data_IF_692714247152
#
_entry.id   IF_692714247152
#
_cell.length_a   1.000
_cell.length_b   1.000
_cell.length_c   1.000
_cell.angle_alpha   90.00
_cell.angle_beta   90.00
_cell.angle_gamma   90.00
#
_symmetry.space_group_name_H-M   'P 1'
#
loop_
_entity.id
_entity.type
_entity.pdbx_description
1 polymer ?
#
# COMPACT_ATOMS: atom_id res chain seq x y z
N UNK A 1 -7.14 -78.57 -2.77
CA UNK A 1 -6.04 -78.08 -2.47
C UNK A 1 -6.08 -76.65 -3.13
N UNK A 2 -6.08 -75.26 -2.77
CA UNK A 2 -6.33 -74.36 -2.89
C UNK A 2 -4.31 -73.62 -3.24
N UNK A 3 -3.83 -73.99 -4.20
CA UNK A 3 -2.37 -73.08 -3.99
C UNK A 3 -2.35 -71.67 -3.56
N UNK A 4 -1.96 -71.37 -2.58
CA UNK A 4 -1.67 -70.19 -2.40
C UNK A 4 -0.59 -69.65 -3.16
N UNK A 5 -0.75 -68.73 -4.88
CA UNK A 5 -0.23 -68.02 -5.53
C UNK A 5 0.69 -67.09 -4.91
N UNK A 6 1.96 -67.24 -4.21
CA UNK A 6 2.80 -65.77 -4.05
C UNK A 6 3.16 -65.19 -5.40
N UNK A 7 2.93 -64.04 -4.89
CA UNK A 7 3.81 -63.07 -5.94
C UNK A 7 4.73 -63.16 -6.08
N UNK A 8 5.44 -62.69 -7.49
CA UNK A 8 6.85 -62.96 -8.00
C UNK A 8 7.74 -61.77 -7.40
N UNK A 9 8.77 -62.11 -6.58
CA UNK A 9 9.76 -60.80 -6.50
C UNK A 9 9.69 -59.55 -7.28
N UNK A 10 9.42 -59.62 -9.01
CA UNK A 10 9.53 -58.56 -9.29
C UNK A 10 7.78 -57.46 -9.53
N UNK A 11 6.68 -58.56 -9.42
CA UNK A 11 5.66 -57.90 -9.48
C UNK A 11 5.79 -56.94 -8.15
N UNK A 12 6.61 -57.50 -6.74
CA UNK A 12 6.56 -56.66 -5.50
C UNK A 12 6.93 -55.45 -5.80
N UNK A 13 8.83 -55.77 -6.84
CA UNK A 13 9.16 -54.56 -6.78
C UNK A 13 8.95 -53.38 -7.92
N UNK A 14 7.98 -54.14 -9.14
CA UNK A 14 6.92 -53.06 -9.44
C UNK A 14 5.99 -52.45 -9.15
N UNK A 15 5.17 -52.74 -7.96
CA UNK A 15 4.44 -52.38 -7.16
C UNK A 15 4.96 -51.19 -6.44
N UNK A 16 6.05 -51.63 -5.53
CA UNK A 16 6.50 -50.40 -4.84
C UNK A 16 7.38 -49.01 -5.82
N UNK A 17 7.42 -49.47 -7.33
CA UNK A 17 8.35 -47.94 -8.15
C UNK A 17 6.82 -47.56 -8.09
N UNK A 18 5.59 -48.07 -8.34
CA UNK A 18 4.55 -47.36 -8.60
C UNK A 18 4.20 -46.96 -7.63
N UNK A 19 4.24 -47.46 -6.18
CA UNK A 19 3.60 -46.48 -4.89
C UNK A 19 4.58 -45.21 -4.96
N UNK A 20 5.68 -45.23 -4.97
CA UNK A 20 7.04 -44.68 -5.04
C UNK A 20 6.31 -43.46 -6.10
N UNK A 21 5.83 -43.47 -7.01
CA UNK A 21 6.07 -42.79 -8.17
C UNK A 21 4.80 -41.97 -7.80
N UNK A 22 3.70 -42.57 -7.64
CA UNK A 22 2.15 -42.16 -6.97
C UNK A 22 2.47 -41.08 -5.40
N UNK A 23 3.61 -41.48 -4.96
CA UNK A 23 3.56 -40.95 -3.50
C UNK A 23 4.15 -39.22 -3.87
N UNK A 24 5.47 -39.63 -5.22
CA UNK A 24 6.11 -38.24 -5.53
C UNK A 24 5.49 -37.60 -6.35
N UNK A 25 3.91 -37.84 -7.09
CA UNK A 25 2.91 -37.10 -7.64
C UNK A 25 2.37 -36.34 -6.47
N UNK A 26 1.95 -37.48 -5.99
CA UNK A 26 1.18 -37.08 -5.00
C UNK A 26 1.72 -35.63 -3.89
N UNK A 27 3.03 -35.62 -3.92
CA UNK A 27 3.64 -34.38 -3.19
C UNK A 27 4.42 -33.43 -3.71
N UNK A 28 3.73 -33.63 -4.97
CA UNK A 28 4.31 -32.59 -5.96
C UNK A 28 2.68 -31.41 -6.20
N UNK A 29 1.58 -32.71 -6.19
CA UNK A 29 0.20 -31.56 -6.05
C UNK A 29 0.00 -31.14 -4.68
N UNK A 30 0.17 -31.96 -3.72
CA UNK A 30 0.34 -31.26 -2.46
C UNK A 30 0.92 -30.02 -2.31
N UNK A 31 2.61 -29.75 -2.87
CA UNK A 31 3.73 -29.30 -2.60
C UNK A 31 3.01 -28.01 -3.46
N UNK A 32 2.97 -28.25 -4.91
CA UNK A 32 1.55 -27.03 -6.07
C UNK A 32 0.32 -26.62 -5.03
N UNK A 33 -0.39 -27.47 -4.45
CA UNK A 33 -0.82 -26.44 -3.77
C UNK A 33 -0.99 -25.83 -2.15
N UNK A 34 0.28 -26.16 -1.51
CA UNK A 34 1.14 -25.10 -0.73
C UNK A 34 0.79 -23.90 -1.01
N UNK A 35 1.98 -23.77 -1.88
CA UNK A 35 2.57 -22.80 -2.88
C UNK A 35 1.85 -21.98 -3.21
N UNK A 36 0.57 -22.21 -3.62
CA UNK A 36 -0.81 -21.61 -4.26
C UNK A 36 -1.36 -20.99 -2.70
N UNK A 37 -1.19 -21.72 -1.70
CA UNK A 37 -2.42 -21.55 -0.71
C UNK A 37 -1.82 -20.75 0.54
N UNK A 38 -0.59 -20.25 0.00
CA UNK A 38 0.17 -19.08 0.76
C UNK A 38 -0.06 -17.87 1.35
N UNK A 39 -1.26 -17.37 1.59
CA UNK A 39 -1.63 -16.44 2.48
C UNK A 39 -2.32 -16.93 3.87
N UNK A 40 -2.43 -17.91 4.23
CA UNK A 40 -3.51 -18.33 5.26
C UNK A 40 -2.51 -19.67 6.13
N UNK A 41 -1.57 -20.03 6.07
CA UNK A 41 -1.02 -20.42 7.15
C UNK A 41 -0.06 -20.16 8.14
N UNK A 42 0.19 -18.83 8.34
CA UNK A 42 0.42 -17.81 8.92
C UNK A 42 -0.43 -17.01 10.04
N UNK A 43 -1.61 -17.26 9.86
CA UNK A 43 -2.76 -16.70 11.09
C UNK A 43 -3.23 -17.50 12.08
N UNK A 44 -2.86 -17.55 12.99
CA UNK A 44 -3.12 -17.98 14.15
C UNK A 44 -4.38 -17.21 14.48
N UNK A 45 -5.15 -18.20 14.77
CA UNK A 45 -6.60 -17.90 15.55
C UNK A 45 -6.44 -16.69 16.82
N UNK A 46 -6.35 -16.03 17.04
CA UNK A 46 -6.43 -15.06 18.27
C UNK A 46 -7.56 -15.96 18.91
N UNK A 47 -7.07 -16.62 20.03
CA UNK A 47 -8.11 -17.49 20.92
C UNK A 47 -9.42 -16.47 21.49
N UNK A 48 -10.73 -17.63 21.57
CA UNK A 48 -11.42 -17.43 21.95
C UNK A 48 -11.95 -18.45 22.93
N UNK A 49 -11.59 -18.59 23.92
CA UNK A 49 -12.14 -18.74 25.20
C UNK A 49 -13.53 -17.61 25.65
N UNK A 50 -14.12 -17.87 25.70
CA UNK A 50 -15.29 -17.33 26.31
C UNK A 50 -14.79 -16.90 27.98
N UNK A 51 -15.47 -15.37 28.25
CA UNK A 51 -16.50 -15.47 29.26
C UNK A 51 -16.97 -14.07 29.10
N UNK A 52 -18.17 -14.06 28.90
CA UNK A 52 -18.98 -13.05 29.77
C UNK A 52 -18.90 -12.10 30.25
N UNK A 53 -19.72 -10.76 29.58
CA UNK A 53 -20.04 -10.07 30.32
C UNK A 53 -19.48 -8.73 31.49
N UNK A 54 -19.23 -7.55 31.23
CA UNK A 54 -19.78 -6.51 31.49
C UNK A 54 -18.80 -5.35 31.30
N UNK A 55 -19.36 -3.96 30.42
CA UNK A 55 -19.05 -2.37 30.67
C UNK A 55 -17.99 -1.84 30.13
N UNK A 56 -18.58 -0.85 29.53
CA UNK A 56 -17.88 0.18 29.73
C UNK A 56 -17.22 0.64 28.15
N UNK A 57 -17.46 1.10 27.35
CA UNK A 57 -16.81 2.28 26.37
C UNK A 57 -15.53 2.28 25.76
N UNK A 58 -15.60 2.67 24.61
CA UNK A 58 -14.70 3.21 24.25
C UNK A 58 -14.28 3.50 22.87
N UNK A 59 -15.13 4.48 21.99
CA UNK A 59 -14.59 4.54 20.08
C UNK A 59 -13.18 4.53 20.04
N UNK A 60 -12.65 4.04 18.92
CA UNK A 60 -11.46 4.06 18.36
C UNK A 60 -11.27 3.67 16.90
N UNK A 61 -11.51 4.37 15.85
CA UNK A 61 -11.41 3.89 14.60
C UNK A 61 -9.73 4.02 14.21
N UNK A 62 -9.35 3.11 13.84
CA UNK A 62 -7.94 2.94 13.76
C UNK A 62 -7.55 2.80 12.40
N UNK A 63 -7.83 4.24 12.27
CA UNK A 63 -6.89 4.97 11.18
C UNK A 63 -5.64 4.25 11.26
N UNK A 64 -4.97 3.42 10.49
CA UNK A 64 -3.88 2.86 10.14
C UNK A 64 -2.53 4.35 9.34
N UNK A 65 -2.46 4.98 10.31
CA UNK A 65 -1.95 6.61 9.94
C UNK A 65 -0.33 5.97 10.25
N UNK A 66 0.78 5.77 8.84
CA UNK A 66 1.64 5.22 9.37
C UNK A 66 2.66 6.28 9.66
N UNK A 67 3.12 6.34 11.56
CA UNK A 67 3.78 7.04 12.00
C UNK A 67 5.38 7.24 12.01
N UNK A 68 5.62 7.78 10.60
CA UNK A 68 6.93 8.08 10.37
C UNK A 68 7.36 9.39 11.31
N UNK A 69 7.44 9.33 12.44
CA UNK A 69 8.33 9.99 13.52
C UNK A 69 9.73 9.95 12.90
N UNK A 70 10.62 11.15 12.96
CA UNK A 70 11.77 11.50 12.85
C UNK A 70 12.98 11.12 12.11
N UNK A 71 12.58 10.98 11.01
CA UNK A 71 12.86 11.10 9.86
C UNK A 71 13.04 11.53 8.38
N UNK A 72 12.69 11.99 8.07
CA UNK A 72 12.98 12.88 6.77
C UNK A 72 13.41 12.14 5.91
N UNK A 73 12.80 11.16 5.74
CA UNK A 73 13.19 10.20 4.14
C UNK A 73 12.98 10.33 3.14
N UNK A 74 13.73 10.94 2.30
CA UNK A 74 13.80 12.26 1.25
C UNK A 74 12.64 11.54 0.05
N UNK A 75 12.67 9.92 0.22
CA UNK A 75 11.90 9.19 -0.78
C UNK A 75 11.25 8.33 -0.77
N UNK A 76 9.94 8.10 -0.91
CA UNK A 76 9.24 6.94 -0.97
C UNK A 76 9.67 5.72 -1.63
N UNK A 77 9.16 4.48 -1.00
CA UNK A 77 9.48 3.43 -1.45
C UNK A 77 8.27 2.38 -1.13
N UNK A 78 7.94 1.52 -2.15
CA UNK A 78 6.89 0.24 -1.89
C UNK A 78 7.81 -0.85 -2.81
N UNK A 79 7.43 -2.06 -2.06
CA UNK A 79 7.53 -2.90 -2.60
C UNK A 79 6.32 -3.84 -3.33
N UNK A 80 6.14 -4.67 -4.14
CA UNK A 80 5.21 -5.38 -4.59
C UNK A 80 5.80 -6.80 -4.61
N UNK A 81 5.52 -7.74 -5.06
CA UNK A 81 6.00 -9.41 -4.91
C UNK A 81 5.13 -9.86 -6.18
N UNK A 82 6.36 -9.55 -7.26
CA UNK A 82 5.75 -10.07 -8.16
C UNK A 82 6.88 -11.83 -8.97
N UNK A 83 6.32 -12.31 -8.06
CA UNK A 83 7.20 -13.71 -8.64
C UNK A 83 6.90 -14.49 -9.50
N UNK A 84 7.57 -15.08 -10.75
CA UNK A 84 6.66 -15.59 -11.75
C UNK A 84 5.85 -15.11 -12.27
N UNK A 85 6.34 -13.49 -12.81
CA UNK A 85 6.20 -12.94 -13.96
C UNK A 85 7.84 -12.93 -14.70
N UNK A 86 7.90 -12.94 -15.44
CA UNK A 86 8.74 -11.92 -16.53
C UNK A 86 8.74 -10.36 -16.42
N UNK A 87 9.88 -9.57 -16.57
CA UNK A 87 9.73 -8.15 -17.07
C UNK A 87 9.01 -7.80 -17.99
N UNK A 88 8.93 -8.76 -18.97
CA UNK A 88 8.26 -8.30 -20.68
C UNK A 88 7.04 -8.86 -20.41
N UNK A 89 6.54 -9.25 -18.92
CA UNK A 89 4.69 -9.91 -19.17
C UNK A 89 4.44 -8.72 -17.87
N UNK A 90 5.20 -7.95 -17.71
CA UNK A 90 4.88 -6.96 -16.62
C UNK A 90 4.78 -5.55 -17.41
N UNK A 91 3.53 -4.85 -17.21
CA UNK A 91 2.78 -3.51 -17.26
C UNK A 91 2.33 -2.81 -16.24
N UNK A 92 3.51 -1.85 -15.91
CA UNK A 92 3.00 -0.21 -15.15
C UNK A 92 2.72 1.10 -15.57
N UNK A 93 0.84 1.20 -15.20
CA UNK A 93 0.51 2.35 -15.48
C UNK A 93 0.31 3.48 -14.63
N UNK A 94 0.67 4.48 -14.88
CA UNK A 94 0.48 5.64 -14.06
C UNK A 94 -0.32 6.42 -14.42
N UNK A 95 -1.37 6.96 -13.69
CA UNK A 95 -2.52 8.09 -13.87
C UNK A 95 -2.69 8.92 -12.97
N UNK A 96 -2.31 10.46 -12.91
CA UNK A 96 -1.54 10.78 -11.72
C UNK A 96 -1.13 10.48 -11.15
N UNK A 97 -1.95 10.84 -9.79
CA UNK A 97 -1.36 9.97 -7.98
C UNK A 97 -1.38 8.04 -8.21
N UNK A 98 -2.68 7.59 -9.11
CA UNK A 98 -3.06 6.29 -9.58
C UNK A 98 -1.76 5.30 -9.96
N UNK A 99 -1.29 4.22 -9.38
CA UNK A 99 -0.60 3.35 -9.90
C UNK A 99 -1.00 2.43 -9.69
N UNK A 100 -0.83 1.46 -11.03
CA UNK A 100 -1.34 0.14 -11.39
C UNK A 100 -0.30 -0.62 -12.40
N UNK A 101 -0.09 -1.56 -11.58
CA UNK A 101 0.72 -2.75 -11.99
C UNK A 101 0.20 -4.05 -12.85
N UNK A 102 0.21 -4.62 -13.73
CA UNK A 102 -0.37 -5.78 -14.52
C UNK A 102 0.59 -6.77 -14.67
N UNK A 103 0.51 -7.92 -14.39
CA UNK A 103 1.14 -8.78 -14.58
C UNK A 103 0.01 -9.83 -15.91
N UNK A 104 1.00 -10.75 -16.81
CA UNK A 104 -0.04 -12.01 -17.89
C UNK A 104 0.96 -12.85 -18.09
N UNK A 105 0.95 -14.10 -17.95
CA UNK A 105 1.87 -15.06 -17.84
C UNK A 105 0.91 -15.93 -18.81
N UNK A 106 1.29 -16.60 -19.78
CA UNK A 106 0.97 -17.49 -20.97
C UNK A 106 1.75 -18.57 -21.35
N UNK A 107 1.74 -20.03 -20.64
CA UNK A 107 3.08 -20.86 -21.12
C UNK A 107 2.33 -21.96 -21.30
N UNK A 108 2.67 -22.34 -22.52
CA UNK A 108 2.23 -24.06 -22.86
C UNK A 108 3.08 -24.85 -22.69
N UNK A 109 2.77 -25.87 -22.30
CA UNK A 109 3.59 -27.09 -21.84
C UNK A 109 3.42 -28.33 -22.04
N UNK A 110 4.34 -29.28 -22.89
CA UNK A 110 3.50 -30.57 -23.37
C UNK A 110 3.41 -31.57 -22.28
N UNK A 111 2.23 -32.31 -22.45
CA UNK A 111 1.78 -32.86 -21.60
C UNK A 111 2.07 -34.67 -22.19
N UNK A 112 2.38 -35.67 -20.98
CA UNK A 112 2.66 -36.93 -21.10
C UNK A 112 1.73 -37.79 -22.85
N UNK A 113 1.08 -37.36 -23.13
CA UNK A 113 0.09 -38.27 -23.79
C UNK A 113 -0.58 -37.56 -25.31
N UNK A 114 0.77 -36.58 -25.49
CA UNK A 114 0.62 -35.19 -26.71
C UNK A 114 -0.57 -34.14 -26.90
N UNK A 115 -1.15 -33.90 -25.96
CA UNK A 115 -1.32 -33.37 -24.93
C UNK A 115 -0.79 -32.02 -24.67
N UNK A 116 -1.58 -30.54 -24.63
CA UNK A 116 -1.14 -29.80 -24.33
C UNK A 116 -1.59 -28.63 -22.92
N UNK A 117 -0.61 -28.77 -22.35
CA UNK A 117 -1.04 -27.66 -20.98
C UNK A 117 -1.10 -26.73 -21.09
N UNK A 118 -1.92 -25.65 -20.75
CA UNK A 118 -1.53 -24.17 -20.84
C UNK A 118 -1.35 -23.51 -19.35
N UNK A 119 -0.87 -22.61 -18.99
CA UNK A 119 -0.41 -22.48 -17.54
C UNK A 119 -0.71 -20.69 -18.08
N UNK A 120 -1.77 -20.33 -16.97
CA UNK A 120 -2.65 -18.73 -17.36
C UNK A 120 -2.24 -18.10 -16.15
N UNK A 121 -1.89 -17.14 -16.17
CA UNK A 121 -1.53 -16.33 -14.76
C UNK A 121 -2.06 -14.73 -15.00
N UNK A 122 -2.74 -14.34 -14.08
CA UNK A 122 -3.22 -12.66 -14.23
C UNK A 122 -3.24 -12.06 -12.82
N UNK A 123 -1.82 -10.63 -13.31
CA UNK A 123 -2.34 -10.56 -11.43
C UNK A 123 -2.25 -8.57 -12.23
N UNK A 124 -3.50 -7.74 -11.50
CA UNK A 124 -3.51 -6.28 -11.14
C UNK A 124 -3.69 -5.86 -9.97
N UNK A 125 -2.66 -4.90 -9.73
CA UNK A 125 -2.64 -4.45 -8.08
C UNK A 125 -2.72 -2.33 -8.78
N UNK A 126 -3.34 -1.65 -7.99
CA UNK A 126 -3.47 -0.77 -7.60
C UNK A 126 -3.40 -0.01 -6.64
N UNK A 127 -2.53 1.02 -6.50
CA UNK A 127 -2.43 1.80 -5.28
C UNK A 127 -2.39 3.63 -5.67
N UNK A 128 -2.42 4.21 -4.90
CA UNK A 128 -2.80 5.84 -4.79
C UNK A 128 -1.28 5.71 -4.34
N UNK A 129 -0.43 6.73 -4.90
CA UNK A 129 0.75 7.21 -4.49
C UNK A 129 0.36 8.27 -3.21
N UNK A 130 1.14 8.76 -1.84
CA UNK A 130 0.88 9.35 -1.33
C UNK A 130 1.12 10.89 -1.61
N UNK A 131 0.49 12.14 -0.36
CA UNK A 131 0.92 13.17 -1.05
C UNK A 131 1.67 13.78 -0.62
N UNK A 132 2.47 14.51 -1.73
CA UNK A 132 3.81 15.38 -1.16
C UNK A 132 4.77 14.99 -1.82
N UNK A 133 4.57 13.93 -2.91
CA UNK A 133 5.66 13.30 -3.48
C UNK A 133 5.53 13.97 -5.18
N UNK A 134 6.80 13.48 -6.09
CA UNK A 134 7.19 13.71 -6.76
C UNK A 134 6.35 12.79 -7.93
N UNK A 135 5.62 13.17 -8.49
CA UNK A 135 4.72 12.51 -8.77
C UNK A 135 5.62 11.96 -10.61
N UNK A 136 6.13 12.81 -11.05
CA UNK A 136 6.27 12.77 -12.39
C UNK A 136 8.32 12.18 -12.49
N UNK A 137 8.88 11.56 -10.89
CA UNK A 137 9.86 11.50 -10.86
C UNK A 137 9.75 9.95 -10.26
N UNK A 138 8.57 9.26 -10.38
CA UNK A 138 8.36 8.30 -9.86
C UNK A 138 9.05 7.41 -11.17
N UNK A 139 9.67 5.90 -10.56
CA UNK A 139 10.57 5.22 -11.03
C UNK A 139 10.36 3.85 -10.59
N UNK A 140 10.32 2.90 -11.76
CA UNK A 140 10.07 1.10 -11.08
C UNK A 140 11.24 0.37 -11.75
N UNK A 141 11.56 -0.58 -10.42
CA UNK A 141 12.54 -1.40 -10.82
C UNK A 141 12.18 -3.07 -10.57
N UNK A 142 12.82 -3.92 -11.67
CA UNK A 142 12.35 -5.11 -10.84
C UNK A 142 13.75 -6.08 -10.46
N UNK A 143 14.03 -6.68 -9.03
CA UNK A 143 14.87 -7.43 -8.88
C UNK A 143 14.59 -8.54 -9.12
N UNK A 144 15.98 -9.41 -9.22
CA UNK A 144 15.66 -10.72 -9.61
C UNK A 144 15.38 -11.55 -9.01
N UNK A 145 14.47 -10.95 -7.52
CA UNK A 145 14.14 -12.45 -6.83
C UNK A 145 12.44 -12.19 -6.86
N UNK A 146 12.22 -11.07 -7.49
CA UNK A 146 10.96 -11.21 -8.68
C UNK A 146 10.03 -9.87 -7.80
N UNK A 147 11.08 -9.06 -6.35
CA UNK A 147 10.43 -8.32 -5.89
C UNK A 147 10.46 -6.78 -6.78
N UNK A 148 9.15 -6.21 -7.37
CA UNK A 148 9.12 -4.99 -7.79
C UNK A 148 9.29 -4.05 -6.81
N UNK A 149 9.84 -3.24 -6.95
CA UNK A 149 10.07 -1.87 -6.28
C UNK A 149 10.07 -0.59 -7.03
N UNK A 150 8.70 0.38 -6.30
CA UNK A 150 8.10 1.42 -7.09
C UNK A 150 9.43 2.78 -5.92
N UNK A 151 9.47 3.94 -6.34
CA UNK A 151 10.12 4.73 -5.89
C UNK A 151 9.79 6.00 -6.18
N UNK A 152 9.60 7.36 -5.80
CA UNK A 152 9.99 8.81 -5.62
C UNK A 152 9.96 9.23 -4.76
N UNK A 153 10.80 10.53 -5.46
CA UNK A 153 11.30 11.69 -4.50
C UNK A 153 10.19 12.18 -3.32
N UNK A 154 10.20 12.79 -2.62
CA UNK A 154 9.24 13.83 -1.71
C UNK A 154 9.69 14.70 -2.45
N UNK A 155 8.24 15.72 -2.76
CA UNK A 155 8.64 17.22 -2.92
C UNK A 155 8.91 18.11 -1.50
N UNK A 156 10.00 18.89 -1.94
CA UNK A 156 10.50 19.59 -0.95
C UNK A 156 9.83 20.43 -0.46
N UNK A 157 9.23 20.39 0.99
CA UNK A 157 9.04 21.94 1.87
C UNK A 157 9.39 22.84 1.36
N UNK A 158 9.65 23.52 0.79
CA UNK A 158 10.52 24.87 1.01
C UNK A 158 10.55 25.69 2.65
N UNK A 159 11.64 25.56 2.78
CA UNK A 159 11.83 26.34 3.95
C UNK A 159 10.52 27.32 4.76
N UNK A 160 10.08 27.11 5.17
CA UNK A 160 8.86 28.43 5.83
C UNK A 160 9.94 29.76 6.74
N UNK A 161 10.34 30.32 5.76
CA UNK A 161 10.78 31.50 6.56
C UNK A 161 10.04 32.54 7.14
N UNK A 162 10.24 31.74 8.64
CA UNK A 162 9.50 32.22 9.42
C UNK A 162 8.66 33.48 9.66
N UNK A 163 7.91 33.75 9.16
CA UNK A 163 7.00 35.37 9.59
C UNK A 163 6.07 35.16 10.76
N UNK A 164 6.96 36.69 10.94
CA UNK A 164 6.44 37.44 12.39
C UNK A 164 4.95 37.94 12.35
N UNK A 165 4.35 36.27 13.03
CA UNK A 165 2.45 36.59 13.25
C UNK A 165 2.81 37.89 14.33
N UNK A 166 1.63 39.16 14.24
CA UNK A 166 1.44 39.94 15.12
C UNK A 166 0.36 39.86 15.50
N UNK A 167 0.95 39.75 17.39
CA UNK A 167 -0.14 39.52 17.93
C UNK A 167 -1.29 40.78 18.23
N UNK A 168 -2.75 40.96 17.78
CA UNK A 168 -3.35 41.90 18.06
C UNK A 168 -4.36 41.80 19.63
N UNK A 169 -4.34 42.77 20.61
CA UNK A 169 -4.84 42.60 21.18
C UNK A 169 -6.38 43.31 21.16
N UNK A 170 -7.56 42.11 21.18
CA UNK A 170 -9.04 42.63 21.23
C UNK A 170 -9.35 42.83 22.55
N UNK A 171 -9.89 43.40 22.96
CA UNK A 171 -10.38 44.31 24.14
C UNK A 171 -11.54 43.92 24.91
N UNK A 172 -11.32 43.14 25.38
CA UNK A 172 -12.46 42.03 25.76
C UNK A 172 -13.53 42.53 26.56
N UNK A 173 -14.84 42.76 25.71
CA UNK A 173 -16.13 43.10 26.19
C UNK A 173 -16.36 42.73 27.26
N UNK A 174 -16.07 43.51 28.31
CA UNK A 174 -16.49 43.24 30.09
C UNK A 174 -16.39 43.87 30.77
N UNK A 175 -16.33 44.97 30.99
CA UNK A 175 -16.35 46.65 31.92
C UNK A 175 -17.14 47.63 31.58
N UNK A 176 -18.68 47.25 32.05
CA UNK A 176 -19.92 48.96 32.53
C UNK A 176 -19.52 49.59 33.59
N UNK A 177 -19.43 50.76 33.54
CA UNK A 177 -19.79 52.36 33.72
C UNK A 177 -18.85 53.20 33.30
N UNK A 178 -19.70 54.39 32.59
CA UNK A 178 -20.93 55.07 32.75
C UNK A 178 -20.43 56.30 33.08
N UNK A 179 -21.72 57.01 32.32
CA UNK A 179 -21.67 58.90 32.33
C UNK A 179 -20.45 59.41 31.73
N UNK A 180 -20.48 60.80 31.26
CA UNK A 180 -21.91 61.71 30.75
C UNK A 180 -21.50 62.45 29.38
N UNK A 181 -22.52 62.83 28.69
CA UNK A 181 -22.42 64.36 27.89
C UNK A 181 -21.40 64.73 26.91
N UNK A 182 -22.18 65.80 25.79
CA UNK A 182 -21.95 66.59 24.97
C UNK A 182 -20.78 66.86 24.40
N UNK A 183 -20.81 67.28 23.13
CA UNK A 183 -22.01 67.84 22.66
C UNK A 183 -20.99 68.40 21.08
N UNK A 184 -21.96 68.64 19.88
CA UNK A 184 -21.49 69.35 18.28
C UNK A 184 -20.20 69.13 18.10
N UNK A 185 -20.71 68.68 16.42
CA UNK A 185 -21.41 69.70 15.62
C UNK A 185 -19.98 70.29 14.68
N UNK A 186 -19.86 70.26 13.50
CA UNK A 186 -19.56 71.15 12.75
C UNK A 186 -18.76 71.30 11.20
N UNK A 187 -19.78 70.96 9.63
CA UNK A 187 -19.02 71.04 8.80
C UNK A 187 -17.51 71.12 8.24
N UNK A 188 -17.58 70.36 6.46
CA UNK A 188 -17.08 70.86 5.62
C UNK A 188 -16.40 71.80 4.71
N UNK A 189 -15.79 71.20 4.11
CA UNK A 189 -14.71 71.95 3.04
C UNK A 189 -13.09 72.30 3.37
N UNK A 190 -12.77 72.16 2.12
CA UNK A 190 -12.10 72.27 0.91
C UNK A 190 -11.31 71.87 0.40
N UNK A 191 -11.11 71.50 -0.83
CA UNK A 191 -9.99 71.56 -1.54
C UNK A 191 -9.17 72.21 -1.79
N UNK A 192 -7.62 72.65 -1.65
CA UNK A 192 -6.82 72.97 -2.79
C UNK A 192 -5.27 72.37 -2.40
N UNK A 193 -4.85 71.55 -3.67
CA UNK A 193 -3.97 71.80 -4.87
C UNK A 193 -2.50 72.30 -4.38
N UNK A 194 -1.55 71.68 -4.55
CA UNK A 194 -0.04 72.02 -5.27
C UNK A 194 1.31 71.36 -3.81
N UNK A 195 1.97 70.98 -4.58
CA UNK A 195 2.96 71.26 -5.46
C UNK A 195 4.28 71.38 -4.55
N UNK A 196 5.14 70.34 -4.50
CA UNK A 196 6.68 70.52 -4.81
C UNK A 196 7.23 69.62 -4.63
N UNK A 197 7.48 68.90 -6.22
CA UNK A 197 8.69 67.90 -6.30
C UNK A 197 9.96 68.95 -6.10
N UNK A 198 10.98 68.53 -5.29
CA UNK A 198 12.30 68.76 -4.86
C UNK A 198 13.26 67.41 -5.57
N UNK A 199 13.42 67.22 -7.20
CA UNK A 199 15.43 66.66 -7.44
C UNK A 199 15.15 66.53 -9.12
#
# INVERSE_FOLDING_TARGET
MSSLLQPSPASIFEQMTSDLQQQVEAMDKLSHAVFQAQPLLWLEPAGQGEPRQDGAAQAGATEQEPESGGRQDKKFELYMDMAGFSPEELTVRQEGRKVTVMGRHEKQSPGEDGDSFVEYRELRREMLLPAGLDVEAVTCSLCSDGQLRIEAPRLALQPAEGKAIPISLQAGEGATQGDTAAKEEKELGREEESSSQET
#
